data_IF_273546197130
#
_entry.id   IF_273546197130
#
_cell.length_a   1.000
_cell.length_b   1.000
_cell.length_c   1.000
_cell.angle_alpha   90.00
_cell.angle_beta   90.00
_cell.angle_gamma   90.00
#
_symmetry.space_group_name_H-M   'P 1'
#
loop_
_entity.id
_entity.type
_entity.pdbx_description
1 polymer ?
#
# COMPACT_ATOMS: atom_id res chain seq x y z
N UNK A 1 8.96 -5.45 40.54
CA UNK A 1 9.43 -4.81 38.88
C UNK A 1 8.13 -5.03 37.92
N UNK A 2 7.53 -3.73 38.26
CA UNK A 2 6.50 -3.17 36.80
C UNK A 2 7.32 -3.28 35.42
N UNK A 3 6.47 -3.83 34.14
CA UNK A 3 7.09 -3.97 32.94
C UNK A 3 6.29 -2.74 32.52
N UNK A 4 7.09 -1.64 31.90
CA UNK A 4 6.86 -0.20 31.76
C UNK A 4 6.40 -0.94 29.95
N UNK A 5 4.98 -0.59 29.98
CA UNK A 5 4.46 -0.36 28.97
C UNK A 5 5.29 0.74 27.83
N UNK A 6 5.43 0.29 27.14
CA UNK A 6 5.85 1.27 26.24
C UNK A 6 4.84 2.33 24.96
N UNK A 7 3.96 3.32 25.48
CA UNK A 7 3.35 3.72 25.04
C UNK A 7 3.61 4.50 23.74
N UNK A 8 3.30 3.96 22.46
CA UNK A 8 3.74 4.00 21.32
C UNK A 8 3.21 5.19 21.00
N UNK A 9 3.74 6.80 20.92
CA UNK A 9 3.50 7.60 20.86
C UNK A 9 2.86 7.72 19.59
N UNK A 10 1.32 7.51 19.50
CA UNK A 10 0.78 8.03 17.73
C UNK A 10 0.64 9.13 17.88
N UNK A 11 1.75 9.70 17.02
CA UNK A 11 2.10 10.87 16.52
C UNK A 11 0.54 11.35 15.35
N UNK A 12 -0.32 11.61 15.84
CA UNK A 12 -0.77 11.88 15.05
C UNK A 12 -1.51 13.79 15.20
N UNK A 13 -0.93 14.09 13.65
CA UNK A 13 -1.12 15.86 13.59
C UNK A 13 -2.63 15.89 12.83
N UNK A 14 -3.17 16.45 13.49
CA UNK A 14 -4.62 17.19 12.94
C UNK A 14 -4.50 18.47 12.63
N UNK A 15 -4.94 18.77 11.46
CA UNK A 15 -4.86 20.07 10.74
C UNK A 15 -5.98 20.48 10.15
N UNK A 16 -6.18 21.31 10.62
CA UNK A 16 -7.62 22.45 10.19
C UNK A 16 -7.19 23.86 9.99
N UNK A 17 -6.17 23.77 8.83
CA UNK A 17 -6.06 24.80 8.12
C UNK A 17 -5.76 25.15 6.84
N UNK A 18 -5.34 26.31 6.32
CA UNK A 18 -5.16 26.33 4.57
C UNK A 18 -3.40 26.49 4.27
N UNK A 19 -2.94 25.07 3.85
CA UNK A 19 -1.33 24.75 3.89
C UNK A 19 -1.30 24.77 2.49
N UNK A 20 -0.37 25.08 1.80
CA UNK A 20 0.56 25.53 1.06
C UNK A 20 2.30 24.91 1.29
N UNK A 21 2.37 23.79 -0.26
CA UNK A 21 3.74 23.55 0.17
C UNK A 21 3.94 22.02 -0.04
N UNK A 22 5.24 21.61 0.07
CA UNK A 22 5.80 20.11 0.12
C UNK A 22 5.84 19.49 1.13
N UNK A 23 5.16 18.88 2.04
CA UNK A 23 4.83 18.22 3.29
C UNK A 23 5.93 16.93 3.19
N UNK A 24 6.93 16.47 4.07
CA UNK A 24 7.72 15.14 3.97
C UNK A 24 7.92 14.74 5.31
N UNK A 25 7.45 13.64 5.96
CA UNK A 25 7.31 12.78 7.05
C UNK A 25 8.40 11.46 6.98
N UNK A 26 9.26 11.58 7.71
CA UNK A 26 10.51 10.31 7.65
C UNK A 26 9.85 9.38 8.31
N UNK A 27 9.32 9.67 9.39
CA UNK A 27 8.62 8.76 10.49
C UNK A 27 6.87 8.21 10.33
N UNK A 28 6.86 6.92 10.38
CA UNK A 28 5.71 6.73 10.32
C UNK A 28 4.51 7.99 11.11
N UNK A 29 4.10 8.15 10.85
CA UNK A 29 2.87 9.43 11.18
C UNK A 29 1.23 8.97 10.80
N UNK A 30 0.15 9.59 11.76
CA UNK A 30 -0.96 8.94 11.36
C UNK A 30 -1.58 10.45 11.66
N UNK A 31 -1.63 10.71 9.93
CA UNK A 31 -1.57 12.54 9.45
C UNK A 31 -2.74 12.75 9.42
N UNK A 32 -3.76 13.25 9.76
CA UNK A 32 -5.46 14.07 9.21
C UNK A 32 -5.42 15.11 9.04
N UNK A 33 -5.87 15.24 7.76
CA UNK A 33 -6.19 16.76 7.24
C UNK A 33 -7.75 17.01 7.66
N UNK A 34 -8.16 18.19 8.16
CA UNK A 34 -9.36 18.74 7.83
C UNK A 34 -9.70 19.65 6.59
N UNK A 35 -8.55 20.38 6.92
CA UNK A 35 -8.79 21.87 6.14
C UNK A 35 -8.23 21.65 4.65
N UNK A 36 -7.74 22.74 4.19
CA UNK A 36 -7.14 23.05 2.64
C UNK A 36 -5.66 22.33 2.67
N UNK A 37 -5.00 21.57 1.70
CA UNK A 37 -3.96 21.33 1.18
C UNK A 37 -3.44 21.73 -0.22
N UNK A 38 -2.43 22.32 -0.73
CA UNK A 38 -2.31 21.93 -1.77
C UNK A 38 -0.88 21.71 -1.74
N UNK A 39 -0.03 21.16 -2.88
CA UNK A 39 0.90 20.96 -3.17
C UNK A 39 1.37 19.42 -3.11
N UNK A 40 2.39 18.98 -2.25
CA UNK A 40 2.86 17.95 -2.65
C UNK A 40 2.63 17.41 -0.92
N UNK A 41 2.61 16.07 -0.71
CA UNK A 41 2.38 15.32 0.35
C UNK A 41 3.34 14.24 0.61
N UNK A 42 4.03 14.29 1.51
CA UNK A 42 4.71 12.43 1.10
C UNK A 42 4.69 12.29 2.96
N UNK A 43 4.16 11.31 2.98
CA UNK A 43 4.00 10.73 4.00
C UNK A 43 4.61 9.05 4.32
N UNK A 44 4.66 8.78 5.47
CA UNK A 44 5.25 7.23 5.68
C UNK A 44 4.24 7.27 6.70
N UNK A 45 3.18 5.59 6.82
CA UNK A 45 2.08 5.55 7.80
C UNK A 45 0.59 6.02 6.97
N UNK A 46 -0.62 6.66 8.03
CA UNK A 46 -1.33 6.38 7.39
C UNK A 46 -2.09 7.58 7.40
N UNK A 47 -2.76 8.64 5.77
CA UNK A 47 -3.43 9.59 5.74
C UNK A 47 -4.97 9.72 6.09
N UNK A 48 -5.00 10.25 6.71
CA UNK A 48 -6.58 10.59 6.43
C UNK A 48 -7.28 12.22 6.19
N UNK A 49 -8.10 12.05 5.20
CA UNK A 49 -8.92 13.20 4.82
C UNK A 49 -10.54 12.98 4.91
N UNK A 50 -10.61 14.45 6.08
CA UNK A 50 -11.88 14.43 6.21
C UNK A 50 -12.43 15.00 5.62
N UNK A 51 -14.05 14.86 5.84
CA UNK A 51 -15.04 15.58 4.94
C UNK A 51 -15.19 16.23 4.02
N UNK A 52 -14.58 17.27 5.12
CA UNK A 52 -14.32 18.69 4.48
C UNK A 52 -13.50 19.63 4.34
N UNK A 53 -12.17 18.22 3.78
CA UNK A 53 -10.93 18.82 3.36
C UNK A 53 -10.95 19.07 2.07
N UNK A 54 -9.97 19.84 1.11
CA UNK A 54 -10.11 20.12 0.19
C UNK A 54 -8.60 19.95 -0.55
N UNK A 55 -8.09 18.97 -0.66
CA UNK A 55 -6.81 18.69 -1.44
C UNK A 55 -6.45 18.46 -3.16
N UNK A 56 -5.76 19.76 -3.08
CA UNK A 56 -4.93 19.72 -4.75
C UNK A 56 -3.69 19.87 -4.31
N UNK A 57 -2.86 18.19 -4.78
CA UNK A 57 -1.90 17.98 -4.57
C UNK A 57 -1.85 16.61 -4.96
N UNK A 58 -0.06 16.20 -5.09
CA UNK A 58 0.54 14.87 -5.36
C UNK A 58 0.81 14.33 -4.09
N UNK A 59 0.31 13.23 -3.72
CA UNK A 59 0.06 12.57 -2.48
C UNK A 59 0.61 11.15 -2.90
N UNK A 60 1.60 11.05 -2.13
CA UNK A 60 2.47 9.63 -1.45
C UNK A 60 2.51 9.11 -0.46
N UNK A 61 1.27 7.82 0.03
CA UNK A 61 1.26 7.20 1.57
C UNK A 61 1.24 6.08 1.46
N UNK A 62 1.72 5.21 2.54
CA UNK A 62 1.12 3.76 2.70
C UNK A 62 -0.31 3.63 2.92
N UNK A 63 -0.77 4.16 3.65
CA UNK A 63 -2.55 3.85 4.24
C UNK A 63 -2.92 5.19 3.63
N UNK A 64 -4.43 5.41 2.60
CA UNK A 64 -4.68 6.51 2.73
C UNK A 64 -6.44 6.60 2.74
N UNK A 65 -7.14 7.02 3.19
CA UNK A 65 -8.47 6.95 3.69
C UNK A 65 -8.75 8.53 2.83
N UNK A 66 -9.46 8.60 2.00
CA UNK A 66 -10.72 9.83 2.14
C UNK A 66 -11.83 9.57 1.61
N UNK A 67 -12.33 11.20 2.24
CA UNK A 67 -13.72 11.27 3.01
C UNK A 67 -14.00 12.58 1.92
N UNK A 68 -12.90 13.37 1.88
CA UNK A 68 -13.12 14.62 1.69
C UNK A 68 -13.09 14.92 -0.21
N UNK A 69 -12.76 15.82 -0.81
CA UNK A 69 -12.39 16.24 -2.36
C UNK A 69 -10.63 16.28 -2.39
N UNK A 70 -10.49 15.87 -3.38
CA UNK A 70 -9.23 15.28 -3.56
C UNK A 70 -9.23 15.47 -4.90
N UNK A 71 -7.81 16.39 -5.54
CA UNK A 71 -7.64 16.86 -6.84
C UNK A 71 -5.94 16.13 -6.86
N UNK A 72 -5.67 15.42 -8.00
CA UNK A 72 -4.06 14.97 -8.23
C UNK A 72 -3.91 13.60 -8.15
N UNK A 73 -2.55 13.58 -8.19
CA UNK A 73 -1.66 12.32 -8.30
C UNK A 73 -2.01 11.89 -6.67
N UNK A 74 -2.70 10.53 -6.58
CA UNK A 74 -2.30 9.29 -5.41
C UNK A 74 -1.26 8.25 -5.85
N UNK A 75 -0.72 7.96 -4.97
CA UNK A 75 0.28 7.19 -4.74
C UNK A 75 0.10 6.12 -3.22
N UNK A 76 -0.82 5.34 -3.14
CA UNK A 76 -0.77 4.37 -1.98
C UNK A 76 -0.10 3.27 -2.00
N UNK A 77 1.28 2.92 -1.31
CA UNK A 77 1.82 1.72 -1.38
C UNK A 77 1.01 0.28 -0.83
N UNK A 78 0.18 0.64 0.37
CA UNK A 78 -0.90 -0.21 0.68
C UNK A 78 -2.01 -0.56 0.38
N UNK A 79 -2.52 0.44 0.74
CA UNK A 79 -4.08 0.59 0.27
C UNK A 79 -4.88 2.12 0.19
N UNK A 80 -5.59 2.04 -0.58
CA UNK A 80 -6.66 3.29 -0.85
C UNK A 80 -7.90 2.99 -0.34
N UNK A 81 -8.79 3.97 0.66
CA UNK A 81 -10.01 3.71 1.08
C UNK A 81 -10.59 5.28 0.80
N UNK A 82 -11.42 4.99 -0.12
CA UNK A 82 -12.70 6.30 -0.35
C UNK A 82 -14.14 6.30 0.04
N UNK A 83 -14.03 6.94 1.21
CA UNK A 83 -15.66 6.95 2.08
C UNK A 83 -16.62 8.28 1.75
N UNK A 84 -17.78 7.69 1.44
CA UNK A 84 -18.95 8.63 0.76
C UNK A 84 -18.56 10.05 2.20
N UNK A 85 -18.69 11.74 1.70
CA UNK A 85 -19.31 11.77 0.39
C UNK A 85 -17.98 12.52 -0.45
N UNK A 86 -16.74 11.27 -0.31
CA UNK A 86 -15.37 11.90 -1.02
C UNK A 86 -15.59 11.89 -2.65
N UNK A 87 -14.85 12.77 -2.90
CA UNK A 87 -14.73 13.38 -4.42
C UNK A 87 -13.08 13.29 -4.70
N UNK A 88 -12.84 11.90 -5.08
CA UNK A 88 -11.17 11.98 -5.97
C UNK A 88 -11.33 12.36 -7.39
N UNK A 89 -10.49 13.22 -8.14
CA UNK A 89 -10.33 13.41 -9.17
C UNK A 89 -8.46 13.11 -9.48
N UNK A 90 -8.03 12.70 -10.52
CA UNK A 90 -6.63 12.13 -10.89
C UNK A 90 -6.18 11.29 -11.10
N UNK A 91 -5.29 10.49 -11.20
CA UNK A 91 -4.96 9.06 -11.50
C UNK A 91 -4.46 8.46 -9.85
N UNK A 92 -4.69 7.73 -9.53
CA UNK A 92 -4.61 6.82 -8.47
C UNK A 92 -3.64 5.68 -8.75
N UNK A 93 -3.05 5.09 -8.02
CA UNK A 93 -1.87 3.93 -7.84
C UNK A 93 -2.13 3.43 -6.29
N UNK A 94 -2.09 2.20 -6.90
CA UNK A 94 -2.40 1.64 -5.52
C UNK A 94 -2.43 -0.08 -5.32
N UNK A 95 -2.29 -0.80 -4.48
CA UNK A 95 -2.41 -1.94 -4.42
C UNK A 95 -3.61 -2.91 -4.04
N UNK A 96 -4.63 -1.74 -3.56
CA UNK A 96 -5.82 -2.45 -3.14
C UNK A 96 -6.31 -1.06 -2.83
N UNK A 97 -7.78 -1.12 -3.32
CA UNK A 97 -8.57 -0.17 -3.41
C UNK A 97 -9.97 -0.87 -2.37
N UNK A 98 -10.52 0.37 -1.87
CA UNK A 98 -12.11 0.17 -1.41
C UNK A 98 -12.85 1.46 -1.34
N UNK A 99 -13.87 1.15 -2.08
CA UNK A 99 -14.83 2.53 -2.62
C UNK A 99 -15.82 2.34 -1.79
N UNK A 100 -16.97 2.77 -1.26
CA UNK A 100 -17.48 3.12 -0.03
C UNK A 100 -18.85 3.84 -1.28
N UNK A 101 -20.42 2.83 -1.31
CA UNK A 101 -21.31 4.00 -1.83
C UNK A 101 -21.51 5.16 -1.50
N UNK A 102 -21.87 5.92 -2.77
CA UNK A 102 -22.17 7.69 -2.92
C UNK A 102 -20.73 8.05 -3.14
N UNK A 103 -19.47 7.39 -2.96
CA UNK A 103 -18.33 8.37 -3.33
C UNK A 103 -17.68 8.50 -4.90
N UNK A 104 -17.12 9.20 -4.93
CA UNK A 104 -16.98 9.96 -6.69
C UNK A 104 -15.51 9.17 -7.07
N UNK A 105 -15.08 8.63 -7.88
CA UNK A 105 -14.02 8.55 -8.82
C UNK A 105 -13.86 8.80 -9.74
N UNK A 106 -13.01 10.21 -10.13
CA UNK A 106 -12.72 10.75 -11.95
C UNK A 106 -11.52 10.27 -12.10
N UNK A 107 -11.08 9.48 -12.90
CA UNK A 107 -9.78 9.60 -13.67
C UNK A 107 -9.23 8.21 -13.59
N UNK A 108 -7.98 8.10 -13.74
CA UNK A 108 -6.90 7.07 -14.16
C UNK A 108 -6.63 5.72 -12.90
N UNK A 109 -7.34 5.02 -13.13
CA UNK A 109 -6.77 3.97 -11.67
C UNK A 109 -5.59 2.99 -12.14
N UNK A 110 -4.77 3.19 -11.70
CA UNK A 110 -3.53 1.83 -11.78
C UNK A 110 -3.43 0.51 -10.76
N UNK A 111 -3.73 -0.47 -10.64
CA UNK A 111 -3.40 -1.43 -9.82
C UNK A 111 -1.87 -1.41 -9.42
N UNK A 112 -1.42 -1.16 -8.44
CA UNK A 112 0.01 -1.50 -8.62
C UNK A 112 0.09 -3.01 -8.34
N UNK A 113 -0.48 -3.47 -7.84
CA UNK A 113 -0.34 -5.30 -7.47
C UNK A 113 -1.54 -5.90 -8.42
N UNK A 114 -1.83 -5.93 -9.51
CA UNK A 114 -2.74 -6.90 -9.81
C UNK A 114 -2.34 -8.66 -9.62
N UNK A 115 -2.15 -9.22 -8.43
CA UNK A 115 -2.17 -10.10 -7.74
C UNK A 115 -3.41 -10.32 -6.84
N UNK A 116 -4.61 -10.80 -7.01
CA UNK A 116 -5.80 -11.41 -6.57
C UNK A 116 -5.35 -10.99 -5.44
N UNK A 117 -6.47 -10.42 -4.91
CA UNK A 117 -7.29 -10.48 -3.37
C UNK A 117 -7.82 -11.41 -3.22
N UNK A 118 -7.58 -12.03 -2.88
CA UNK A 118 -8.44 -13.63 -2.60
C UNK A 118 -7.34 -14.64 -1.77
N UNK A 119 -7.45 -14.46 -0.71
CA UNK A 119 -6.80 -15.79 0.48
C UNK A 119 -4.87 -15.29 0.54
N UNK A 120 -4.54 -14.87 1.88
CA UNK A 120 -3.57 -15.58 2.46
C UNK A 120 -2.67 -16.55 1.98
N UNK A 121 -1.55 -15.99 1.21
CA UNK A 121 -0.19 -17.04 1.09
C UNK A 121 0.12 -16.70 -0.28
N UNK A 122 -1.06 -16.63 -1.20
CA UNK A 122 -0.36 -16.39 -2.53
C UNK A 122 0.67 -15.76 -3.27
N UNK A 123 1.61 -15.62 -4.02
CA UNK A 123 2.54 -15.47 -4.86
C UNK A 123 2.56 -15.66 -5.62
N UNK A 124 2.78 -14.53 -6.74
CA UNK A 124 3.33 -14.60 -8.59
C UNK A 124 4.74 -14.41 -8.49
N UNK A 125 5.33 -14.75 -9.52
CA UNK A 125 6.45 -15.20 -10.18
C UNK A 125 7.06 -13.78 -9.83
N UNK A 126 6.61 -12.46 -10.02
CA UNK A 126 6.96 -11.32 -9.96
C UNK A 126 6.81 -11.03 -8.46
N UNK A 127 5.95 -10.99 -7.54
CA UNK A 127 5.68 -10.89 -6.25
C UNK A 127 6.87 -11.64 -5.54
N UNK A 128 7.12 -13.26 -6.14
CA UNK A 128 8.41 -13.89 -5.43
C UNK A 128 9.62 -13.42 -5.99
N UNK A 129 9.94 -12.83 -6.92
CA UNK A 129 11.64 -12.32 -7.77
C UNK A 129 11.66 -10.98 -6.78
N UNK A 130 10.43 -10.40 -6.03
CA UNK A 130 10.93 -9.06 -5.38
C UNK A 130 10.80 -9.24 -4.15
N UNK A 131 10.56 -10.88 -3.44
CA UNK A 131 10.53 -11.14 -1.78
C UNK A 131 11.93 -11.97 -1.63
N UNK A 132 12.54 -12.60 -2.65
CA UNK A 132 13.53 -13.46 -2.87
C UNK A 132 15.00 -12.35 -3.39
N UNK A 133 14.42 -11.49 -3.88
CA UNK A 133 16.04 -10.25 -4.23
C UNK A 133 16.44 -11.10 -5.29
N UNK A 134 15.84 -11.78 -6.35
CA UNK A 134 16.28 -12.54 -7.61
C UNK A 134 15.27 -12.40 -8.76
N UNK A 135 16.11 -12.55 -9.71
CA UNK A 135 15.18 -12.40 -11.28
C UNK A 135 14.67 -13.04 -11.55
N UNK A 136 13.66 -13.15 -12.39
CA UNK A 136 12.11 -13.35 -12.35
C UNK A 136 12.63 -15.01 -13.41
N UNK A 137 13.53 -14.26 -14.38
CA UNK A 137 14.02 -15.81 -14.93
C UNK A 137 14.89 -16.95 -13.90
N UNK A 138 15.43 -16.60 -12.79
CA UNK A 138 16.25 -17.33 -12.28
C UNK A 138 14.86 -18.38 -11.49
N UNK A 139 13.83 -17.23 -11.38
CA UNK A 139 12.87 -18.36 -10.38
C UNK A 139 11.89 -18.80 -11.23
N UNK A 140 11.76 -18.58 -12.85
CA UNK A 140 11.26 -19.79 -12.96
C UNK A 140 11.50 -20.93 -13.85
N UNK A 141 13.08 -20.90 -13.93
CA UNK A 141 14.14 -22.11 -13.92
C UNK A 141 13.62 -22.93 -12.62
N UNK A 142 13.77 -22.14 -11.36
CA UNK A 142 13.92 -23.03 -10.11
C UNK A 142 12.54 -23.33 -9.42
N UNK A 143 11.39 -22.91 -10.44
CA UNK A 143 10.01 -23.56 -10.19
C UNK A 143 9.82 -24.42 -11.48
N UNK A 144 10.24 -24.60 -12.50
CA UNK A 144 10.35 -25.12 -13.95
C UNK A 144 11.12 -27.03 -13.18
N UNK A 145 12.19 -26.75 -12.59
CA UNK A 145 13.59 -27.55 -11.86
C UNK A 145 13.09 -28.12 -10.50
N UNK A 146 11.73 -27.75 -9.89
CA UNK A 146 10.90 -28.13 -8.84
C UNK A 146 12.20 -27.69 -7.54
N UNK A 147 13.11 -26.66 -7.69
CA UNK A 147 13.77 -26.23 -6.70
C UNK A 147 13.49 -25.74 -5.68
N UNK A 148 11.79 -24.90 -5.82
CA UNK A 148 11.54 -23.94 -4.80
C UNK A 148 9.77 -24.79 -5.03
N UNK A 149 9.10 -24.55 -4.09
CA UNK A 149 7.56 -24.82 -3.62
C UNK A 149 6.73 -23.86 -4.62
N UNK A 150 6.42 -24.49 -5.90
CA UNK A 150 5.68 -23.40 -6.89
C UNK A 150 4.56 -24.53 -7.35
N UNK A 151 3.08 -24.11 -7.65
CA UNK A 151 2.37 -24.44 -8.21
C UNK A 151 1.81 -24.11 -9.08
N UNK A 152 1.16 -24.44 -10.19
CA UNK A 152 0.87 -23.84 -11.74
C UNK A 152 -0.82 -23.95 -11.33
N UNK A 153 -1.34 -22.72 -11.24
CA UNK A 153 -2.86 -21.91 -11.44
C UNK A 153 -2.92 -21.35 -12.87
N UNK A 154 -3.47 -21.82 -13.86
CA UNK A 154 -4.29 -20.53 -14.81
C UNK A 154 -2.97 -20.61 -15.98
N UNK A 155 -1.88 -21.91 -15.96
CA UNK A 155 -0.77 -21.44 -16.55
C UNK A 155 -0.09 -20.57 -15.89
N UNK A 156 -0.03 -20.23 -14.79
CA UNK A 156 1.03 -19.24 -14.29
C UNK A 156 1.08 -20.00 -13.11
N UNK A 157 3.07 -19.69 -13.11
CA UNK A 157 3.12 -20.09 -11.56
C UNK A 157 2.76 -19.28 -10.48
N UNK A 158 2.08 -20.03 -9.08
CA UNK A 158 1.73 -19.37 -7.95
C UNK A 158 2.72 -19.89 -6.99
N UNK A 159 3.28 -19.45 -5.77
CA UNK A 159 4.00 -19.71 -4.87
C UNK A 159 3.59 -19.49 -3.41
N UNK A 160 3.16 -20.40 -2.33
CA UNK A 160 2.63 -19.97 -1.17
C UNK A 160 3.83 -19.77 -0.10
N UNK A 161 3.69 -18.28 0.06
CA UNK A 161 4.60 -17.49 1.26
C UNK A 161 4.87 -18.41 2.19
N UNK A 162 3.88 -18.86 2.82
CA UNK A 162 4.25 -19.59 4.17
C UNK A 162 5.35 -21.20 3.52
N UNK A 163 5.28 -21.85 2.13
CA UNK A 163 5.90 -22.71 2.06
C UNK A 163 7.14 -22.63 1.45
N UNK A 164 7.59 -21.24 0.96
CA UNK A 164 8.64 -20.21 0.27
C UNK A 164 9.58 -20.35 1.85
N UNK A 165 8.13 -19.50 2.86
CA UNK A 165 9.24 -19.10 3.86
C UNK A 165 10.41 -20.08 4.66
N UNK A 166 9.28 -21.12 4.63
CA UNK A 166 9.79 -22.64 5.25
C UNK A 166 10.80 -23.14 4.63
N UNK A 167 11.01 -23.51 3.37
CA UNK A 167 12.09 -23.33 2.00
C UNK A 167 13.22 -22.57 2.08
N UNK A 168 13.20 -21.26 2.31
CA UNK A 168 14.26 -20.21 2.97
C UNK A 168 14.85 -21.00 3.95
N UNK A 169 14.20 -21.53 4.99
CA UNK A 169 14.70 -21.39 6.47
C UNK A 169 15.26 -22.70 6.28
N UNK A 170 14.68 -23.87 6.08
CA UNK A 170 15.78 -25.01 5.37
C UNK A 170 17.15 -24.90 4.54
N UNK A 171 17.11 -24.07 3.66
CA UNK A 171 18.21 -24.01 2.84
C UNK A 171 19.33 -23.04 3.23
N UNK A 172 18.87 -21.91 4.50
CA UNK A 172 20.08 -21.13 5.08
C UNK A 172 20.09 -22.40 6.06
N UNK A 173 19.64 -23.39 6.90
CA UNK A 173 20.14 -24.47 7.81
C UNK A 173 21.38 -25.42 7.12
N UNK A 174 21.66 -25.55 5.82
CA UNK A 174 22.87 -26.26 5.60
C UNK A 174 23.98 -25.62 4.95
N UNK A 175 24.26 -24.27 5.71
CA UNK A 175 25.72 -24.00 5.79
C UNK A 175 25.94 -23.90 7.12
#
# INVERSE_FOLDING_TARGET
MGKKNEELHEKILDVDASMQGTITFKDPVNLRINGSFEGKLDTKGNLTIGENARVQANITGDRIIVAGKVTGDILASQGLSIISPAVVKGNIKTPLISITEGAVLEGRLSMLGGGEAGGDDLLTLKELAQYLEVEIATLDEWAAKRKIPAFQEDNTWKFRKSEIDRWIQEEKLKI
#
